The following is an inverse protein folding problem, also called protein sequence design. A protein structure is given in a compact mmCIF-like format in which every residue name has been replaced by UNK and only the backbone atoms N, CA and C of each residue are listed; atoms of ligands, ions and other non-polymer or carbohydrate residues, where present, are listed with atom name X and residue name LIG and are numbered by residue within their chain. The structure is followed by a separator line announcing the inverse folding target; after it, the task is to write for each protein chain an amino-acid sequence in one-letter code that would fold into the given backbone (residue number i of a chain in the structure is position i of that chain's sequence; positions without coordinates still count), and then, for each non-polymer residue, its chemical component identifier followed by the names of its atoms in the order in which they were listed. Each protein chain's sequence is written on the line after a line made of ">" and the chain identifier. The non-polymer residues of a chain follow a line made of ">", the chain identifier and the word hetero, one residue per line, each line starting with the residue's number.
data_IF_025283315117
#
_entry.id   IF_025283315117
#
_cell.length_a   1.000
_cell.length_b   1.000
_cell.length_c   1.000
_cell.angle_alpha   90.00
_cell.angle_beta   90.00
_cell.angle_gamma   90.00
#
_symmetry.space_group_name_H-M   'P 1'
#
loop_
_entity.id
_entity.type
_entity.pdbx_description
1 polymer ?
#
# COMPACT_ATOMS: atom_id res chain seq x y z
N UNK A 1 47.56 -30.16 -11.34
CA UNK A 1 46.82 -28.90 -10.98
C UNK A 1 45.66 -28.83 -11.73
N UNK A 2 44.34 -29.35 -11.35
CA UNK A 2 43.20 -29.14 -11.88
C UNK A 2 42.56 -28.74 -11.17
N UNK A 3 42.15 -26.69 -11.37
CA UNK A 3 41.31 -26.00 -10.43
C UNK A 3 40.32 -25.54 -11.29
N UNK A 4 41.17 -24.86 -12.85
CA UNK A 4 40.75 -23.84 -13.51
C UNK A 4 39.58 -24.72 -14.47
N UNK A 5 38.38 -25.18 -13.86
CA UNK A 5 36.82 -25.65 -14.74
C UNK A 5 35.95 -25.35 -13.68
N UNK A 6 35.71 -25.23 -12.65
CA UNK A 6 34.50 -24.73 -12.16
C UNK A 6 33.91 -23.62 -11.84
N UNK A 7 35.09 -22.75 -12.29
CA UNK A 7 34.25 -21.06 -11.83
C UNK A 7 33.47 -20.47 -13.19
N UNK A 8 33.41 -21.52 -14.07
CA UNK A 8 32.46 -20.49 -15.23
C UNK A 8 30.69 -20.46 -14.69
N UNK A 9 31.02 -22.23 -14.63
CA UNK A 9 29.20 -22.45 -14.71
C UNK A 9 28.13 -21.81 -13.71
N UNK A 10 28.95 -21.51 -11.94
CA UNK A 10 28.75 -20.33 -11.15
C UNK A 10 28.61 -19.18 -11.22
N UNK A 11 28.88 -18.52 -11.80
CA UNK A 11 29.06 -17.15 -12.41
C UNK A 11 28.16 -16.94 -13.62
N UNK A 12 28.08 -17.58 -14.47
CA UNK A 12 26.86 -17.69 -15.60
C UNK A 12 25.42 -18.11 -14.91
N UNK A 13 25.42 -19.12 -13.97
CA UNK A 13 24.18 -19.05 -13.23
C UNK A 13 23.67 -17.75 -12.52
N UNK A 14 24.92 -17.57 -11.57
CA UNK A 14 24.79 -15.73 -10.88
C UNK A 14 24.19 -15.12 -12.09
N UNK A 15 24.65 -14.35 -12.61
CA UNK A 15 24.29 -13.58 -13.78
C UNK A 15 22.83 -13.31 -14.40
N UNK A 16 22.37 -14.70 -14.80
CA UNK A 16 21.27 -15.11 -15.21
C UNK A 16 20.30 -15.21 -14.38
N UNK A 17 20.66 -15.73 -12.95
CA UNK A 17 19.60 -14.94 -12.10
C UNK A 17 19.63 -13.59 -11.44
N UNK A 18 20.59 -13.17 -11.14
CA UNK A 18 20.55 -11.63 -11.01
C UNK A 18 19.21 -10.75 -12.46
N UNK A 19 19.89 -10.96 -13.79
CA UNK A 19 19.56 -10.81 -15.13
C UNK A 19 17.54 -11.12 -14.94
N UNK A 20 17.59 -12.30 -14.34
CA UNK A 20 15.58 -12.05 -14.47
C UNK A 20 15.27 -11.69 -12.91
N UNK A 21 15.94 -11.46 -11.98
CA UNK A 21 15.40 -10.57 -10.81
C UNK A 21 15.41 -9.16 -11.61
N UNK A 22 16.07 -8.38 -12.23
CA UNK A 22 16.20 -7.23 -13.39
C UNK A 22 15.00 -6.93 -13.86
N UNK A 23 14.43 -7.97 -14.87
CA UNK A 23 13.12 -8.30 -15.68
C UNK A 23 12.40 -8.29 -14.92
N UNK A 24 11.90 -8.94 -13.58
CA UNK A 24 10.56 -9.09 -12.93
C UNK A 24 10.61 -7.89 -12.55
N UNK A 25 11.09 -7.25 -11.57
CA UNK A 25 11.32 -5.85 -11.16
C UNK A 25 10.44 -5.00 -12.10
N UNK A 26 11.19 -4.65 -13.28
CA UNK A 26 10.82 -3.59 -14.83
C UNK A 26 9.52 -3.66 -15.06
N UNK A 27 9.13 -4.82 -15.26
CA UNK A 27 7.91 -5.07 -15.83
C UNK A 27 6.43 -4.60 -14.77
N UNK A 28 7.22 -5.19 -13.29
CA UNK A 28 5.41 -4.30 -12.38
C UNK A 28 5.81 -2.42 -12.22
N UNK A 29 6.49 -2.10 -12.55
CA UNK A 29 6.84 -0.58 -13.17
C UNK A 29 5.44 -0.05 -14.21
N UNK A 30 5.72 -0.93 -15.25
CA UNK A 30 5.03 -0.46 -16.40
C UNK A 30 3.60 -0.39 -16.58
N UNK A 31 3.10 -1.04 -15.49
CA UNK A 31 1.35 -1.17 -14.97
C UNK A 31 0.78 0.04 -14.50
N UNK A 32 1.63 1.07 -13.87
CA UNK A 32 0.93 2.15 -12.94
C UNK A 32 1.30 3.74 -13.53
N UNK A 33 0.27 3.50 -15.15
CA UNK A 33 0.06 5.13 -15.32
C UNK A 33 -0.35 5.61 -14.44
N UNK A 34 -0.36 6.85 -14.25
CA UNK A 34 -1.22 8.08 -13.90
C UNK A 34 -2.52 7.73 -13.36
N UNK A 35 -2.55 6.83 -11.87
CA UNK A 35 -4.15 6.82 -11.65
C UNK A 35 -5.25 8.11 -12.06
N UNK A 36 -5.79 8.66 -12.11
CA UNK A 36 -6.64 9.56 -12.57
C UNK A 36 -7.68 9.24 -11.27
N UNK A 37 -7.22 10.30 -9.99
CA UNK A 37 -8.39 10.02 -8.55
C UNK A 37 -9.77 11.32 -8.78
N UNK A 38 -10.75 11.05 -8.30
CA UNK A 38 -11.32 12.27 -7.95
C UNK A 38 -10.60 13.52 -7.09
N UNK A 39 -10.89 14.34 -7.90
CA UNK A 39 -10.05 15.72 -7.23
C UNK A 39 -11.25 16.43 -6.20
N UNK A 40 -12.98 16.00 -6.66
CA UNK A 40 -13.79 17.13 -6.15
C UNK A 40 -14.86 15.65 -5.14
N UNK A 41 -15.22 16.15 -4.18
CA UNK A 41 -15.79 15.87 -2.79
C UNK A 41 -16.77 16.40 -3.00
N UNK A 42 -18.46 16.01 -2.85
CA UNK A 42 -19.43 16.96 -2.04
C UNK A 42 -19.36 18.12 -0.93
N UNK A 43 -19.61 18.94 -0.53
CA UNK A 43 -19.35 19.74 0.52
C UNK A 43 -19.64 19.07 1.79
N UNK A 44 -20.76 18.10 2.11
CA UNK A 44 -21.47 17.54 2.64
C UNK A 44 -20.53 16.93 3.93
N UNK A 45 -20.23 17.35 4.91
CA UNK A 45 -19.47 16.47 6.14
C UNK A 45 -20.43 15.32 6.74
N UNK A 46 -19.60 14.28 6.69
CA UNK A 46 -20.20 13.24 6.96
C UNK A 46 -19.08 12.45 7.37
N UNK A 47 -18.34 12.81 8.52
CA UNK A 47 -17.21 12.50 9.03
C UNK A 47 -17.22 10.75 9.54
N UNK A 48 -15.96 10.27 8.92
CA UNK A 48 -15.71 8.88 9.76
C UNK A 48 -14.29 8.74 9.79
N UNK A 49 -13.99 7.68 10.80
CA UNK A 49 -12.72 7.09 11.14
C UNK A 49 -11.84 5.99 10.09
N UNK A 50 -11.06 5.92 9.74
CA UNK A 50 -10.87 4.90 9.05
C UNK A 50 -9.16 4.69 9.55
N UNK A 51 -9.13 3.08 9.25
CA UNK A 51 -7.83 2.35 9.69
C UNK A 51 -6.80 2.29 8.99
N UNK A 52 -5.77 2.82 8.49
CA UNK A 52 -4.49 2.30 7.50
C UNK A 52 -4.31 0.56 7.93
N UNK A 53 -4.40 -0.24 6.69
CA UNK A 53 -4.28 -1.54 6.45
C UNK A 53 -2.92 -1.90 6.71
N UNK A 54 -2.35 -1.01 6.42
CA UNK A 54 -0.63 -1.28 6.29
C UNK A 54 0.20 -0.83 7.54
N UNK A 55 -0.43 0.42 7.74
CA UNK A 55 0.29 0.92 8.86
C UNK A 55 -0.60 1.20 10.01
N UNK A 56 -1.74 0.25 10.60
CA UNK A 56 -2.31 0.42 11.25
C UNK A 56 -3.03 1.73 12.42
N UNK A 57 -2.47 2.98 11.52
CA UNK A 57 -3.00 4.17 12.13
C UNK A 57 -4.71 4.79 11.77
N UNK A 58 -4.95 5.19 12.66
CA UNK A 58 -6.42 5.79 12.65
C UNK A 58 -6.56 7.31 12.65
N UNK A 59 -6.88 7.21 11.29
CA UNK A 59 -7.56 8.97 11.02
C UNK A 59 -9.06 9.35 10.42
N UNK A 60 -8.93 10.66 11.43
CA UNK A 60 -10.74 11.15 10.99
C UNK A 60 -10.45 11.91 9.64
N UNK A 61 -11.66 11.46 8.70
CA UNK A 61 -11.98 11.74 6.77
C UNK A 61 -13.20 12.81 7.46
N UNK A 62 -13.30 14.21 6.59
CA UNK A 62 -14.24 14.91 6.29
C UNK A 62 -15.76 13.93 5.67
N UNK A 63 -15.13 13.13 4.94
CA UNK A 63 -16.18 12.06 4.45
C UNK A 63 -15.54 11.01 3.72
N UNK A 64 -16.61 9.84 3.64
CA UNK A 64 -16.07 8.43 2.92
C UNK A 64 -15.34 8.85 1.38
N UNK A 65 -15.94 10.17 1.10
CA UNK A 65 -15.35 10.42 -0.67
C UNK A 65 -13.92 11.00 -0.76
N UNK A 66 -13.61 11.61 0.71
CA UNK A 66 -12.45 12.46 0.70
C UNK A 66 -11.57 11.55 1.43
N UNK A 67 -11.76 10.31 2.40
CA UNK A 67 -10.87 8.98 1.97
C UNK A 67 -10.97 8.07 1.35
N UNK A 68 -11.64 8.03 0.20
CA UNK A 68 -11.37 6.92 -1.19
C UNK A 68 -10.38 8.14 -2.14
N UNK A 69 -10.95 9.28 -2.45
CA UNK A 69 -9.92 10.16 -3.05
C UNK A 69 -8.10 10.23 -2.10
N UNK A 70 -7.92 10.57 -1.27
CA UNK A 70 -6.75 10.03 -0.49
C UNK A 70 -6.37 8.52 -0.66
N UNK A 71 -6.52 7.57 -0.64
CA UNK A 71 -6.27 6.18 -0.92
C UNK A 71 -5.49 6.43 -1.79
N UNK A 72 -6.24 6.76 -3.08
CA UNK A 72 -6.13 7.37 -4.64
C UNK A 72 -4.95 7.94 -4.89
N UNK A 73 -5.04 8.98 -4.35
CA UNK A 73 -3.98 10.03 -4.38
C UNK A 73 -2.37 9.84 -3.94
N UNK A 74 -2.60 9.01 -2.77
CA UNK A 74 -0.97 8.33 -1.78
C UNK A 74 -1.18 7.39 -1.37
N UNK A 75 -1.65 6.64 -2.74
CA UNK A 75 -1.49 4.43 -2.74
C UNK A 75 -1.55 4.38 -1.20
N UNK A 76 -2.75 4.71 -0.41
CA UNK A 76 -3.21 4.40 1.17
C UNK A 76 -4.53 3.15 1.02
N UNK A 77 -4.38 2.94 1.81
CA UNK A 77 -5.63 1.53 2.09
C UNK A 77 -6.47 2.09 3.59
N UNK A 78 -6.77 3.28 3.35
CA UNK A 78 -8.11 3.15 4.91
C UNK A 78 -9.21 3.05 4.47
N UNK A 79 -9.40 1.70 5.47
CA UNK A 79 -10.73 1.45 5.74
C UNK A 79 -11.57 1.81 6.84
N UNK A 80 -13.12 2.11 6.37
CA UNK A 80 -13.78 2.97 7.36
C UNK A 80 -14.32 1.72 8.68
N UNK A 81 -13.87 2.08 9.75
CA UNK A 81 -14.28 1.41 11.07
C UNK A 81 -15.24 1.83 12.16
N UNK A 82 -15.61 3.50 11.62
CA UNK A 82 -16.79 4.14 12.34
C UNK A 82 -17.78 5.17 11.46
N UNK A 83 -18.63 5.65 11.73
CA UNK A 83 -18.77 6.53 10.98
C UNK A 83 -19.11 7.57 11.90
N UNK A 84 -18.12 8.12 12.72
CA UNK A 84 -17.49 9.52 13.76
C UNK A 84 -16.04 9.68 13.80
N UNK A 85 -15.70 10.67 14.32
CA UNK A 85 -14.51 10.90 14.33
C UNK A 85 -13.86 9.78 15.48
N UNK A 86 -12.27 9.78 15.24
CA UNK A 86 -11.26 8.69 16.04
C UNK A 86 -11.31 9.15 17.16
N UNK A 87 -11.88 10.39 17.29
CA UNK A 87 -11.32 10.82 18.69
C UNK A 87 -12.14 10.43 19.87
N UNK A 88 -13.75 9.57 18.75
CA UNK A 88 -14.69 8.96 20.01
C UNK A 88 -14.46 7.30 20.06
N UNK A 89 -13.30 6.79 19.25
CA UNK A 89 -13.47 5.70 19.32
C UNK A 89 -12.75 5.34 21.05
N UNK A 90 -13.18 4.14 21.66
CA UNK A 90 -12.85 3.71 23.18
C UNK A 90 -11.67 2.89 23.08
N UNK A 91 -11.06 2.52 23.57
CA UNK A 91 -9.76 1.48 24.12
C UNK A 91 -10.43 0.02 23.78
N UNK A 92 -11.89 -0.39 24.16
CA UNK A 92 -12.55 -1.48 23.93
C UNK A 92 -12.54 -2.16 22.42
N UNK A 93 -13.44 -0.63 21.72
CA UNK A 93 -13.59 -0.94 20.29
C UNK A 93 -11.77 -0.94 19.24
N UNK A 94 -11.27 -0.41 20.13
CA UNK A 94 -10.01 -0.48 19.66
C UNK A 94 -9.27 -2.12 19.50
N UNK A 95 -9.62 -2.84 20.42
CA UNK A 95 -9.34 -4.27 21.01
C UNK A 95 -10.05 -4.98 19.97
N UNK A 96 -11.55 -4.70 19.82
CA UNK A 96 -12.09 -5.64 18.60
C UNK A 96 -11.71 -5.76 17.62
N UNK A 97 -10.96 -4.52 17.15
CA UNK A 97 -10.63 -4.09 15.69
C UNK A 97 -9.30 -4.93 15.14
N UNK A 98 -8.28 -5.44 16.49
CA UNK A 98 -7.09 -5.80 16.32
C UNK A 98 -7.59 -7.33 16.38
N UNK A 99 -7.84 -8.48 15.57
CA UNK A 99 -8.20 -9.56 15.29
C UNK A 99 -6.36 -10.38 15.37
#
# INVERSE_FOLDING_TARGET
>A
MKIVCTLSNTIFLTCVLLGIFIVVEGHLFALTGPKKCHDVCPMGYRVVCALDVLDGCLRTFASSCVMRMYNCKYQKDYRIIAERACEFITNDELQMLKF
#
